data_IF_998486417989
#
_entry.id   IF_998486417989
#
_cell.length_a   1.000
_cell.length_b   1.000
_cell.length_c   1.000
_cell.angle_alpha   90.00
_cell.angle_beta   90.00
_cell.angle_gamma   90.00
#
_symmetry.space_group_name_H-M   'P 1'
#
loop_
_entity.id
_entity.type
_entity.pdbx_description
1 polymer ?
#
# COMPACT_ATOMS: atom_id res chain seq x y z
N UNK A 1 20.87 -9.10 -17.38
CA UNK A 1 20.40 -8.09 -16.23
C UNK A 1 19.61 -7.35 -17.08
N UNK A 2 18.44 -7.63 -16.13
CA UNK A 2 17.33 -6.89 -17.12
C UNK A 2 17.23 -5.60 -15.62
N UNK A 3 16.45 -4.67 -16.78
CA UNK A 3 16.29 -3.06 -15.94
C UNK A 3 15.22 -3.59 -14.74
N UNK A 4 15.47 -3.49 -13.75
CA UNK A 4 14.96 -2.95 -12.35
C UNK A 4 14.26 -1.20 -12.92
N UNK A 5 13.28 -1.35 -13.40
CA UNK A 5 12.32 0.05 -13.94
C UNK A 5 11.61 0.21 -12.38
N UNK A 6 11.39 1.37 -12.44
CA UNK A 6 11.12 2.04 -10.83
C UNK A 6 9.65 1.72 -10.63
N UNK A 7 9.58 0.93 -9.59
CA UNK A 7 7.81 1.02 -8.96
C UNK A 7 7.67 2.76 -8.40
N UNK A 8 6.68 3.13 -9.86
CA UNK A 8 6.71 4.87 -9.29
C UNK A 8 5.75 4.90 -7.81
N UNK A 9 5.17 3.84 -7.55
CA UNK A 9 4.98 4.09 -5.75
C UNK A 9 6.24 4.15 -4.93
N UNK A 10 7.30 3.53 -4.93
CA UNK A 10 8.53 3.34 -4.17
C UNK A 10 8.30 4.94 -3.41
N UNK A 11 8.30 5.38 -1.70
CA UNK A 11 8.45 6.44 -1.16
C UNK A 11 8.17 6.66 -0.15
N UNK A 12 8.11 8.12 0.33
CA UNK A 12 7.00 7.89 1.38
C UNK A 12 6.07 9.20 0.82
N UNK A 13 4.67 9.09 1.62
CA UNK A 13 3.64 9.62 1.30
C UNK A 13 2.96 10.17 2.34
N UNK A 14 2.37 11.24 2.24
CA UNK A 14 1.48 12.11 3.39
C UNK A 14 0.35 12.76 2.81
N UNK A 15 -0.62 12.07 3.18
CA UNK A 15 -2.30 12.99 2.81
C UNK A 15 -2.85 12.56 3.73
N UNK A 16 -4.68 12.79 3.77
CA UNK A 16 -5.82 13.07 4.38
C UNK A 16 -6.51 12.57 3.80
N UNK A 17 -7.49 11.32 4.87
CA UNK A 17 -8.82 10.75 4.30
C UNK A 17 -10.22 11.18 4.86
N UNK A 18 -11.17 10.76 4.49
CA UNK A 18 -12.19 10.73 5.21
C UNK A 18 -12.89 9.34 4.85
N UNK A 19 -13.44 8.85 6.15
CA UNK A 19 -14.42 7.31 6.54
C UNK A 19 -16.17 8.47 6.23
N UNK A 20 -16.22 7.49 4.86
CA UNK A 20 -17.58 7.69 5.35
C UNK A 20 -18.92 6.31 5.15
N UNK A 21 -20.02 7.13 5.72
CA UNK A 21 -20.60 5.85 6.57
C UNK A 21 -21.09 5.34 5.07
N UNK A 22 -22.44 4.26 5.57
CA UNK A 22 -23.36 3.80 4.63
C UNK A 22 -24.54 4.76 3.97
N UNK A 23 -24.92 5.37 4.92
CA UNK A 23 -25.55 6.53 4.33
C UNK A 23 -25.18 8.10 3.55
N UNK A 24 -23.77 7.63 3.71
CA UNK A 24 -22.85 8.98 2.66
C UNK A 24 -22.34 10.06 3.33
N UNK A 25 -22.51 9.58 4.90
CA UNK A 25 -22.21 10.99 5.57
C UNK A 25 -20.83 11.07 6.47
N UNK A 26 -19.66 11.90 6.61
CA UNK A 26 -18.49 11.99 6.77
C UNK A 26 -18.82 11.72 8.31
N UNK A 27 -17.91 10.53 9.41
CA UNK A 27 -18.02 10.12 10.37
C UNK A 27 -16.70 10.54 10.99
N UNK A 28 -15.11 10.70 10.33
CA UNK A 28 -13.88 10.19 10.39
C UNK A 28 -13.02 11.45 9.49
N UNK A 29 -12.18 12.20 9.41
CA UNK A 29 -10.59 12.55 9.09
C UNK A 29 -9.93 12.52 9.92
N UNK A 30 -9.00 11.46 8.84
CA UNK A 30 -7.45 11.29 9.11
C UNK A 30 -6.76 12.03 7.89
N UNK A 31 -5.17 11.97 9.07
CA UNK A 31 -3.89 11.79 8.32
C UNK A 31 -3.61 10.68 8.64
N UNK A 32 -2.52 10.19 7.32
CA UNK A 32 -1.98 8.88 6.64
C UNK A 32 -0.63 9.10 6.93
N UNK A 33 0.12 8.48 6.86
CA UNK A 33 1.76 8.35 6.69
C UNK A 33 1.77 7.15 5.66
N UNK A 34 2.50 6.78 4.71
CA UNK A 34 2.55 5.51 4.15
C UNK A 34 3.94 5.54 3.58
N UNK A 35 4.80 4.13 3.51
CA UNK A 35 6.44 4.25 3.45
C UNK A 35 6.09 3.01 2.66
N UNK A 36 6.63 3.49 1.13
CA UNK A 36 6.83 1.74 0.40
C UNK A 36 8.30 1.75 -0.14
N UNK A 37 9.37 0.60 0.10
CA UNK A 37 10.11 0.65 0.03
C UNK A 37 10.93 -0.74 -0.85
N UNK A 38 11.52 -0.32 -1.65
CA UNK A 38 11.89 -1.95 -2.27
C UNK A 38 13.00 -2.93 -1.30
N UNK A 39 12.41 -3.91 -1.07
CA UNK A 39 13.57 -4.72 0.00
C UNK A 39 14.23 -6.18 -1.01
N UNK A 40 13.85 -6.11 -1.82
CA UNK A 40 13.91 -7.22 -2.89
C UNK A 40 13.72 -7.10 -4.30
N UNK A 41 15.31 -7.34 -5.05
CA UNK A 41 15.22 -7.57 -6.45
C UNK A 41 14.68 -9.08 -7.68
N UNK A 42 15.02 -9.90 -6.83
CA UNK A 42 15.13 -11.11 -7.23
C UNK A 42 14.20 -12.58 -6.51
N UNK A 43 13.67 -13.32 -6.88
CA UNK A 43 13.39 -13.63 -8.20
C UNK A 43 12.29 -12.73 -8.82
N UNK A 44 11.35 -12.10 -7.51
CA UNK A 44 10.66 -10.65 -8.28
C UNK A 44 11.14 -9.58 -7.18
N UNK A 45 10.06 -8.49 -7.29
CA UNK A 45 10.63 -7.24 -6.78
C UNK A 45 9.86 -7.45 -5.38
N UNK A 46 9.93 -7.15 -4.61
CA UNK A 46 9.50 -7.24 -3.39
C UNK A 46 9.56 -5.61 -2.46
N UNK A 47 8.49 -5.28 -2.05
CA UNK A 47 8.68 -3.62 -1.76
C UNK A 47 7.89 -3.85 -0.12
N UNK A 48 8.27 -3.57 1.05
CA UNK A 48 7.57 -3.40 1.81
C UNK A 48 7.00 -2.54 2.26
N UNK A 49 5.83 -2.42 2.54
CA UNK A 49 4.72 -1.69 2.60
C UNK A 49 4.63 -1.01 4.41
N UNK A 50 4.12 0.07 4.70
CA UNK A 50 3.79 0.69 6.24
C UNK A 50 2.97 1.52 5.80
N UNK A 51 1.61 1.21 6.51
CA UNK A 51 0.89 2.55 6.73
C UNK A 51 0.39 3.11 7.87
N UNK A 52 0.27 4.31 8.63
CA UNK A 52 -0.03 4.78 9.82
C UNK A 52 -1.14 5.90 9.33
N UNK A 53 -2.12 5.66 10.13
CA UNK A 53 -3.36 6.77 10.18
C UNK A 53 -3.40 7.22 11.83
N UNK A 54 -3.78 8.70 11.55
CA UNK A 54 -3.44 9.74 12.59
C UNK A 54 -5.03 10.12 12.66
N UNK A 55 -6.06 10.39 13.68
CA UNK A 55 -7.04 11.54 13.72
C UNK A 55 -6.93 13.06 13.00
N UNK A 56 -7.41 13.34 12.37
CA UNK A 56 -6.64 15.16 11.76
C UNK A 56 -6.24 15.97 12.89
N UNK A 57 -8.02 15.97 13.55
CA UNK A 57 -8.08 17.12 14.93
C UNK A 57 -6.95 16.83 15.87
N UNK A 58 -6.37 15.89 15.76
CA UNK A 58 -5.34 15.56 17.11
C UNK A 58 -4.57 14.22 16.32
N UNK A 59 -3.62 14.79 15.74
CA UNK A 59 -2.43 13.71 15.24
C UNK A 59 -1.43 12.77 16.49
N UNK A 60 -1.54 12.92 18.03
CA UNK A 60 -1.06 12.40 18.98
C UNK A 60 -2.46 10.93 19.02
N UNK A 61 -3.28 10.73 18.61
CA UNK A 61 -4.10 10.20 18.76
C UNK A 61 -4.07 8.75 16.63
N UNK A 62 -3.40 7.48 17.22
CA UNK A 62 -3.53 7.05 16.38
C UNK A 62 -4.64 6.06 16.46
N UNK A 63 -4.60 5.56 14.92
CA UNK A 63 -5.95 5.21 14.61
C UNK A 63 -5.66 3.99 14.14
N UNK A 64 -5.69 3.22 12.68
CA UNK A 64 -5.08 2.48 12.01
C UNK A 64 -3.76 2.42 12.10
N UNK A 65 -3.21 1.08 11.31
CA UNK A 65 -1.71 0.52 11.29
C UNK A 65 -2.17 -0.29 10.70
N UNK A 66 -0.90 -0.40 9.25
CA UNK A 66 -0.58 -1.93 8.38
C UNK A 66 0.38 -1.95 8.13
N UNK A 67 0.94 -3.04 8.17
CA UNK A 67 2.38 -3.38 7.11
C UNK A 67 2.43 -4.89 6.67
N UNK A 68 3.15 -4.61 5.47
CA UNK A 68 3.40 -5.84 4.63
C UNK A 68 4.27 -6.17 3.64
N UNK A 69 3.89 -6.72 2.35
CA UNK A 69 4.47 -6.64 1.62
C UNK A 69 3.85 -6.83 0.24
N UNK A 70 4.27 -5.72 -0.75
CA UNK A 70 3.81 -6.07 -2.23
C UNK A 70 4.83 -6.82 -3.44
N UNK A 71 4.16 -7.59 -3.97
CA UNK A 71 5.40 -8.66 -4.93
C UNK A 71 4.46 -8.33 -6.46
N UNK A 72 5.56 -7.48 -7.47
CA UNK A 72 5.55 -7.97 -8.97
C UNK A 72 6.26 -9.06 -9.02
N UNK A 73 5.06 -9.73 -9.95
CA UNK A 73 5.67 -11.13 -10.20
C UNK A 73 6.53 -10.93 -11.47
N UNK A 74 6.99 -11.81 -11.85
CA UNK A 74 7.42 -11.68 -13.66
C UNK A 74 5.85 -11.66 -14.13
N UNK A 75 6.37 -10.77 -15.46
CA UNK A 75 5.11 -10.58 -16.68
C UNK A 75 5.06 -12.30 -17.08
N UNK A 76 3.76 -12.45 -17.02
CA UNK A 76 3.27 -13.49 -17.55
C UNK A 76 2.76 -13.06 -19.53
N UNK A 77 2.09 -14.09 -20.24
CA UNK A 77 1.47 -13.96 -21.33
C UNK A 77 -0.02 -13.14 -20.54
N UNK A 78 -0.43 -13.37 -19.59
CA UNK A 78 -1.65 -12.42 -19.11
C UNK A 78 -0.86 -11.58 -18.45
N UNK A 79 0.14 -10.94 -18.26
CA UNK A 79 0.03 -9.56 -17.79
C UNK A 79 0.55 -9.54 -17.03
N UNK A 80 0.73 -8.50 -16.41
CA UNK A 80 1.93 -7.88 -15.17
C UNK A 80 1.14 -8.03 -14.12
N UNK A 81 1.22 -9.61 -12.97
CA UNK A 81 0.32 -9.78 -11.99
C UNK A 81 1.24 -9.11 -10.63
N UNK A 82 0.26 -8.70 -9.27
CA UNK A 82 0.89 -8.09 -8.33
C UNK A 82 0.12 -8.86 -7.05
N UNK A 83 0.88 -9.58 -5.84
CA UNK A 83 0.57 -10.17 -5.07
C UNK A 83 0.79 -8.79 -3.67
N UNK A 84 -0.44 -8.67 -2.35
CA UNK A 84 -0.13 -7.59 -1.36
C UNK A 84 -0.33 -8.96 -0.18
N UNK A 85 0.12 -8.67 0.50
CA UNK A 85 0.09 -9.05 1.91
C UNK A 85 0.46 -8.36 2.98
N UNK A 86 -0.84 -8.11 3.55
CA UNK A 86 -0.59 -7.13 4.81
C UNK A 86 -1.52 -7.43 5.93
N UNK A 87 -0.77 -7.15 7.12
CA UNK A 87 -0.96 -7.46 8.77
C UNK A 87 -1.54 -6.50 9.24
N UNK A 88 -2.76 -6.67 9.66
CA UNK A 88 -3.39 -5.44 10.61
C UNK A 88 -3.34 -5.54 12.01
N UNK A 89 -3.33 -4.47 13.45
CA UNK A 89 -3.46 -4.80 14.85
C UNK A 89 -4.54 -5.60 15.20
N UNK A 90 -5.50 -5.25 14.49
CA UNK A 90 -6.49 -6.37 14.97
C UNK A 90 -6.54 -7.80 14.43
N UNK A 91 -5.42 -8.61 14.75
CA UNK A 91 -5.36 -9.97 14.18
C UNK A 91 -6.21 -10.09 12.80
N UNK A 92 -5.90 -9.17 11.85
CA UNK A 92 -6.55 -9.62 10.64
C UNK A 92 -4.98 -9.92 9.62
N UNK A 93 -5.29 -10.98 8.90
CA UNK A 93 -4.09 -11.11 7.39
C UNK A 93 -5.42 -10.51 6.31
N UNK A 94 -4.71 -9.75 5.79
CA UNK A 94 -4.66 -9.34 4.41
C UNK A 94 -3.99 -10.42 2.78
N UNK A 95 -4.97 -10.38 2.05
CA UNK A 95 -4.22 -11.13 1.28
C UNK A 95 -5.15 -10.45 -0.29
N UNK A 96 -4.49 -9.67 -1.23
CA UNK A 96 -5.21 -9.02 -1.97
C UNK A 96 -4.65 -9.43 -3.59
N UNK A 97 -5.21 -9.47 -4.60
CA UNK A 97 -4.46 -10.12 -5.69
C UNK A 97 -4.74 -9.24 -6.97
N UNK A 98 -3.93 -9.01 -7.57
CA UNK A 98 -4.21 -8.01 -8.83
C UNK A 98 -3.10 -7.92 -10.31
N UNK A 99 -3.34 -6.95 -10.77
CA UNK A 99 -2.88 -6.82 -12.16
C UNK A 99 -2.31 -5.25 -11.71
N UNK A 100 -1.32 -5.17 -13.45
CA UNK A 100 -0.99 -3.22 -13.01
C UNK A 100 -0.40 -3.02 -14.40
N UNK A 101 -0.64 -2.07 -14.84
CA UNK A 101 -0.15 -1.39 -16.35
C UNK A 101 0.98 -1.07 -15.95
N UNK A 102 1.79 -1.36 -16.60
CA UNK A 102 3.60 -0.65 -16.56
C UNK A 102 3.68 0.73 -17.39
N UNK A 103 2.93 1.33 -17.89
CA UNK A 103 2.58 2.26 -18.99
C UNK A 103 2.03 3.36 -18.86
N UNK A 104 1.01 3.20 -17.54
CA UNK A 104 0.72 4.56 -16.58
C UNK A 104 1.52 5.08 -15.78
N UNK A 105 2.00 6.23 -16.41
CA UNK A 105 3.12 7.23 -15.69
C UNK A 105 1.94 8.33 -15.21
#
# INVERSE_FOLDING_TARGET
QGSTEDFPYEGNWEGTGVVINSKGEEKVRYKETLEIKLIKTAPVNIYMITSSTYKEADPSFSMHFETGFIKLLPATEEGNKVEMSLTHPFSINEFSFGSYNKDTK
#
